data_IF_683743501390
#
_entry.id   IF_683743501390
#
_cell.length_a   1.000
_cell.length_b   1.000
_cell.length_c   1.000
_cell.angle_alpha   90.00
_cell.angle_beta   90.00
_cell.angle_gamma   90.00
#
_symmetry.space_group_name_H-M   'P 1'
#
loop_
_entity.id
_entity.type
_entity.pdbx_description
1 polymer ?
#
# COMPACT_ATOMS: atom_id res chain seq x y z
N UNK A 1 -25.43 34.37 6.95
CA UNK A 1 -24.67 34.96 7.83
C UNK A 1 -23.29 35.19 7.90
N UNK A 2 -22.57 35.94 7.37
CA UNK A 2 -20.94 35.59 6.86
C UNK A 2 -20.35 36.31 7.37
N UNK A 3 -20.69 37.34 8.69
CA UNK A 3 -19.77 38.20 9.62
C UNK A 3 -18.76 37.31 9.89
N UNK A 4 -17.48 37.86 9.98
CA UNK A 4 -16.16 37.40 10.93
C UNK A 4 -16.52 37.90 12.22
N UNK A 5 -16.38 36.94 13.29
CA UNK A 5 -16.84 37.08 14.66
C UNK A 5 -15.00 37.45 15.17
N UNK A 6 -15.16 39.15 15.66
CA UNK A 6 -13.43 39.09 16.21
C UNK A 6 -13.74 38.32 17.32
N UNK A 7 -12.15 37.82 17.84
CA UNK A 7 -12.00 37.21 18.62
C UNK A 7 -11.36 38.52 20.50
N UNK A 8 -11.74 39.65 19.85
CA UNK A 8 -11.77 40.70 20.94
C UNK A 8 -13.40 40.44 21.62
N UNK A 9 -14.59 40.26 20.84
CA UNK A 9 -16.01 40.14 20.78
C UNK A 9 -16.36 38.71 21.51
N UNK A 10 -15.46 37.92 21.36
CA UNK A 10 -15.19 36.43 21.88
C UNK A 10 -14.91 36.42 23.62
N UNK A 11 -13.79 37.18 23.38
CA UNK A 11 -13.21 37.35 24.47
C UNK A 11 -14.22 38.51 25.81
N UNK A 12 -14.75 39.20 25.21
CA UNK A 12 -15.92 39.78 26.25
C UNK A 12 -16.98 39.43 26.87
N UNK A 13 -17.40 38.20 25.82
CA UNK A 13 -18.76 37.95 25.94
C UNK A 13 -18.73 36.15 26.63
N UNK A 14 -17.16 35.69 26.82
CA UNK A 14 -17.52 34.46 26.98
C UNK A 14 -16.25 34.43 28.32
N UNK A 15 -16.69 33.16 29.44
CA UNK A 15 -15.46 32.64 30.54
C UNK A 15 -14.67 32.35 29.79
N UNK A 16 -13.27 32.95 30.58
CA UNK A 16 -12.38 32.01 29.83
C UNK A 16 -12.15 30.54 29.69
N UNK A 17 -12.87 30.08 30.09
CA UNK A 17 -12.97 28.36 30.17
C UNK A 17 -13.49 28.31 28.93
N UNK A 18 -14.85 28.80 28.58
CA UNK A 18 -15.70 28.58 27.21
C UNK A 18 -14.92 29.20 26.13
N UNK A 19 -14.16 30.33 26.53
CA UNK A 19 -13.31 30.71 25.17
C UNK A 19 -12.28 29.27 24.53
N UNK A 20 -11.74 28.94 25.56
CA UNK A 20 -10.61 27.58 25.63
C UNK A 20 -11.04 27.11 24.33
N UNK A 21 -12.18 26.52 25.36
CA UNK A 21 -12.99 25.17 24.35
C UNK A 21 -13.35 25.44 23.60
N UNK A 22 -13.68 26.53 22.61
CA UNK A 22 -14.02 27.07 21.80
C UNK A 22 -12.95 27.52 20.58
N UNK A 23 -11.89 27.25 21.03
CA UNK A 23 -10.22 27.81 20.78
C UNK A 23 -9.69 26.30 20.04
N UNK A 24 -10.09 25.48 21.30
CA UNK A 24 -9.66 24.12 20.67
C UNK A 24 -9.98 23.48 19.98
N UNK A 25 -11.69 23.42 19.90
CA UNK A 25 -12.71 23.23 18.54
C UNK A 25 -12.58 23.44 17.61
N UNK A 26 -11.79 24.79 17.61
CA UNK A 26 -12.16 26.02 15.92
C UNK A 26 -10.66 25.58 15.74
N UNK A 27 -9.55 25.32 16.43
CA UNK A 27 -7.98 24.82 16.34
C UNK A 27 -8.31 23.50 15.68
N UNK A 28 -8.21 22.23 15.82
CA UNK A 28 -8.49 21.00 15.72
C UNK A 28 -9.62 20.98 14.72
N UNK A 29 -10.69 21.60 14.42
CA UNK A 29 -11.71 21.26 13.38
C UNK A 29 -10.40 22.13 11.81
N UNK A 30 -9.69 22.98 12.56
CA UNK A 30 -9.08 23.57 10.97
C UNK A 30 -7.92 22.63 10.61
N UNK A 31 -7.69 22.21 11.77
CA UNK A 31 -6.02 21.14 11.50
C UNK A 31 -6.77 20.16 10.35
N UNK A 32 -7.62 19.30 11.45
CA UNK A 32 -8.35 17.90 10.69
C UNK A 32 -8.85 18.23 9.34
N UNK A 33 -9.11 19.87 8.78
CA UNK A 33 -9.31 20.14 7.48
C UNK A 33 -8.51 20.31 6.91
N UNK A 34 -7.39 20.46 7.33
CA UNK A 34 -6.19 20.81 6.46
C UNK A 34 -4.99 19.89 6.53
N UNK A 35 -5.56 18.80 6.54
CA UNK A 35 -4.35 17.75 6.92
C UNK A 35 -3.45 17.67 5.97
N UNK A 36 -3.22 18.11 4.73
CA UNK A 36 -1.91 18.36 3.64
C UNK A 36 -1.52 19.60 4.05
N UNK A 37 -1.34 20.58 4.50
CA UNK A 37 -1.19 21.25 5.09
C UNK A 37 -0.62 21.60 6.18
N UNK A 38 -1.27 21.24 7.29
CA UNK A 38 -0.69 21.02 8.79
C UNK A 38 -1.40 19.83 9.05
N UNK A 39 0.07 19.11 10.07
CA UNK A 39 -0.25 17.84 10.70
C UNK A 39 0.70 17.70 12.19
N UNK A 40 -0.13 17.00 13.17
CA UNK A 40 0.24 16.40 14.32
C UNK A 40 1.15 15.17 14.32
N UNK A 41 2.26 15.45 15.15
CA UNK A 41 3.20 14.62 15.42
C UNK A 41 2.23 13.46 15.85
N UNK A 42 2.21 12.25 15.01
CA UNK A 42 1.74 10.97 15.55
C UNK A 42 1.66 10.14 16.72
N UNK A 43 2.82 10.60 17.52
CA UNK A 43 2.87 10.28 19.18
C UNK A 43 2.29 10.51 19.93
N UNK A 44 1.50 9.61 20.95
CA UNK A 44 0.22 9.39 21.45
C UNK A 44 0.64 10.60 22.31
N UNK A 45 -0.07 11.62 22.75
CA UNK A 45 0.08 12.32 23.96
C UNK A 45 1.09 13.66 23.51
N UNK A 46 1.41 13.42 22.27
CA UNK A 46 2.45 14.77 21.61
C UNK A 46 1.70 15.78 20.75
N UNK A 47 1.11 17.06 21.60
CA UNK A 47 0.48 17.78 20.44
C UNK A 47 1.84 18.86 19.75
N UNK A 48 2.50 18.17 19.68
CA UNK A 48 3.36 19.15 18.30
C UNK A 48 3.03 19.27 17.35
N UNK A 49 2.78 20.06 15.97
CA UNK A 49 2.41 20.24 14.73
C UNK A 49 3.68 20.69 13.88
N UNK A 50 3.17 20.51 12.77
CA UNK A 50 4.20 20.82 11.45
C UNK A 50 3.70 21.29 10.22
N UNK A 51 4.32 21.50 9.07
CA UNK A 51 3.53 22.11 8.20
C UNK A 51 3.84 20.37 6.84
N UNK A 52 2.67 19.85 6.68
CA UNK A 52 3.15 18.88 6.01
C UNK A 52 3.61 19.17 4.01
N UNK A 53 4.39 18.54 4.06
CA UNK A 53 5.34 18.53 2.43
C UNK A 53 3.68 18.35 1.54
N UNK A 54 3.53 19.45 0.83
CA UNK A 54 2.71 19.93 0.02
C UNK A 54 3.39 18.76 -1.72
N UNK A 55 2.78 17.69 -1.86
CA UNK A 55 3.02 17.20 -3.25
C UNK A 55 1.77 17.32 -4.19
N UNK A 56 1.86 18.65 -5.04
CA UNK A 56 1.54 18.74 -6.03
C UNK A 56 2.66 18.35 -6.81
N UNK A 57 1.87 17.37 -7.83
CA UNK A 57 2.67 16.39 -9.12
C UNK A 57 4.26 16.50 -9.36
N UNK A 58 4.58 15.28 -9.25
CA UNK A 58 5.75 15.24 -9.60
C UNK A 58 6.04 16.53 -10.58
N UNK A 59 6.73 17.13 -10.46
CA UNK A 59 7.55 17.38 -11.94
C UNK A 59 8.83 16.82 -11.38
N UNK A 60 8.96 15.92 -13.17
CA UNK A 60 10.07 15.64 -13.28
C UNK A 60 11.56 16.50 -13.11
N UNK A 61 12.66 16.13 -12.92
CA UNK A 61 13.88 16.71 -13.07
C UNK A 61 14.06 17.61 -11.39
N UNK A 62 14.25 16.42 -10.42
CA UNK A 62 16.26 16.88 -10.48
C UNK A 62 16.50 15.83 -9.08
N UNK A 63 17.11 14.49 -9.81
CA UNK A 63 18.06 13.65 -9.01
C UNK A 63 17.74 13.28 -7.79
N UNK A 64 17.43 12.03 -7.65
CA UNK A 64 17.66 11.15 -6.57
C UNK A 64 16.55 10.59 -5.17
N UNK A 65 16.15 9.07 -5.84
CA UNK A 65 15.41 9.28 -4.56
C UNK A 65 14.03 10.08 -4.78
N UNK A 66 12.72 8.95 -4.78
CA UNK A 66 11.18 10.09 -4.98
C UNK A 66 10.80 9.94 -3.69
N UNK A 67 11.43 10.47 -2.47
CA UNK A 67 11.31 10.25 -0.56
C UNK A 67 11.33 11.47 -0.42
N UNK A 68 9.89 11.57 0.22
CA UNK A 68 9.57 12.80 1.32
C UNK A 68 10.24 13.36 1.92
N UNK A 69 10.66 14.77 2.31
CA UNK A 69 10.96 14.79 3.23
C UNK A 69 10.96 14.42 4.67
N UNK A 70 11.68 14.09 5.86
CA UNK A 70 11.27 14.33 7.44
C UNK A 70 10.66 15.13 7.87
N UNK A 71 10.75 14.79 8.90
CA UNK A 71 10.24 15.54 10.10
C UNK A 71 10.66 15.19 11.46
N UNK A 72 11.78 15.50 12.35
CA UNK A 72 11.81 15.23 13.61
C UNK A 72 11.32 15.95 14.48
N UNK A 73 10.45 15.52 15.24
CA UNK A 73 9.70 16.19 16.66
C UNK A 73 10.72 16.52 17.42
N UNK A 74 10.34 17.79 18.03
CA UNK A 74 11.05 18.95 18.59
C UNK A 74 11.05 18.23 19.78
N UNK A 75 9.95 17.80 20.72
CA UNK A 75 9.36 17.41 22.08
C UNK A 75 9.71 15.74 22.27
N UNK A 76 9.27 14.81 21.04
CA UNK A 76 9.72 13.68 21.46
C UNK A 76 10.76 12.53 20.53
N UNK A 77 11.37 13.55 19.19
CA UNK A 77 12.44 13.57 18.82
C UNK A 77 12.28 12.16 17.73
N UNK A 78 10.48 11.55 17.40
CA UNK A 78 9.86 10.68 16.56
C UNK A 78 10.72 11.62 15.20
N UNK A 79 11.01 10.54 13.94
CA UNK A 79 11.14 10.73 13.03
C UNK A 79 9.74 10.08 11.83
N UNK A 80 9.27 10.90 11.41
CA UNK A 80 8.19 10.84 10.37
C UNK A 80 8.23 11.77 8.60
N UNK A 81 7.80 11.08 7.88
CA UNK A 81 7.85 11.64 6.60
C UNK A 81 6.64 12.32 6.69
N UNK A 82 6.64 13.68 6.00
CA UNK A 82 6.10 14.41 6.04
C UNK A 82 4.91 14.63 4.84
N UNK A 83 4.82 14.05 4.25
CA UNK A 83 4.19 13.71 3.14
C UNK A 83 2.93 12.58 3.64
N UNK A 84 3.09 11.57 4.52
CA UNK A 84 2.51 10.77 5.15
C UNK A 84 2.46 10.37 6.30
N UNK A 85 3.16 11.01 7.52
CA UNK A 85 3.01 10.83 8.95
C UNK A 85 3.18 9.76 9.05
N UNK A 86 3.99 9.00 8.78
CA UNK A 86 4.52 8.02 9.07
C UNK A 86 5.63 7.92 9.30
N UNK A 87 6.76 6.86 10.48
CA UNK A 87 7.90 6.17 9.87
C UNK A 87 7.77 5.20 9.22
N UNK A 88 8.51 5.31 8.05
CA UNK A 88 9.32 4.11 7.40
C UNK A 88 10.50 4.69 6.50
N UNK A 89 11.01 2.85 6.51
CA UNK A 89 12.70 3.46 5.97
C UNK A 89 12.58 2.32 4.52
N UNK A 90 13.09 2.54 3.43
CA UNK A 90 13.48 1.46 2.33
C UNK A 90 12.09 1.76 1.32
N UNK A 91 11.12 1.86 1.85
CA UNK A 91 9.67 2.36 1.11
C UNK A 91 9.45 4.14 0.98
N UNK A 92 8.85 3.61 -0.18
CA UNK A 92 7.93 5.23 -1.05
C UNK A 92 6.92 5.20 0.00
N UNK A 93 6.19 6.76 0.23
CA UNK A 93 4.64 6.88 0.79
C UNK A 93 3.69 6.10 0.57
N UNK A 94 3.64 5.53 -0.95
CA UNK A 94 2.55 4.83 -2.02
C UNK A 94 2.97 3.38 -1.53
N UNK A 95 3.88 2.83 -1.29
CA UNK A 95 4.54 1.64 -0.73
C UNK A 95 4.30 0.98 0.67
N UNK A 96 4.16 2.24 1.80
CA UNK A 96 3.52 1.93 2.65
C UNK A 96 2.27 2.12 2.68
N UNK A 97 1.05 2.78 2.06
CA UNK A 97 -0.22 3.56 2.46
C UNK A 97 -0.66 2.01 1.57
N UNK A 98 -0.22 1.41 0.83
CA UNK A 98 -0.65 0.01 0.55
C UNK A 98 -0.81 -1.11 1.39
N UNK A 99 0.73 -1.21 2.15
CA UNK A 99 0.78 -2.29 3.02
C UNK A 99 0.22 -1.92 4.40
N UNK A 100 -0.07 -0.88 4.54
CA UNK A 100 -0.91 -0.38 5.88
C UNK A 100 -2.72 -0.65 5.60
N UNK A 101 -2.88 -0.52 4.36
CA UNK A 101 -4.36 -0.73 3.83
C UNK A 101 -4.18 -2.20 3.81
N UNK A 102 -3.62 -3.07 3.61
CA UNK A 102 -3.85 -4.54 3.66
C UNK A 102 -3.76 -4.70 2.14
N UNK A 103 -3.56 -3.98 1.00
CA UNK A 103 -3.31 -3.97 -0.20
C UNK A 103 -3.05 -5.57 -1.22
N UNK A 104 -1.54 -5.81 -0.49
CA UNK A 104 -0.90 -6.65 -1.19
C UNK A 104 -1.62 -8.28 -0.47
N UNK A 105 -1.65 -8.08 0.89
CA UNK A 105 -2.46 -9.26 1.74
C UNK A 105 -4.43 -9.25 0.84
N UNK A 106 -4.48 -8.81 0.68
CA UNK A 106 -6.35 -8.76 -0.54
C UNK A 106 -5.53 -8.80 -1.93
N UNK A 107 -4.60 -8.73 -2.30
CA UNK A 107 -4.00 -9.51 -3.76
C UNK A 107 -3.64 -10.35 -3.70
N UNK A 108 -2.72 -11.16 -2.80
CA UNK A 108 -2.32 -12.07 -2.16
C UNK A 108 -3.66 -13.24 -1.87
N UNK A 109 -4.49 -13.10 -1.35
CA UNK A 109 -5.69 -13.79 -1.12
C UNK A 109 -6.78 -13.78 -2.27
N UNK A 110 -6.70 -12.69 -3.06
CA UNK A 110 -7.57 -12.98 -4.10
C UNK A 110 -6.62 -13.42 -5.24
N UNK A 111 -5.21 -13.64 -5.11
CA UNK A 111 -4.48 -14.75 -6.31
C UNK A 111 -4.90 -16.33 -5.67
N UNK A 112 -4.75 -16.75 -4.16
CA UNK A 112 -4.86 -17.57 -4.09
C UNK A 112 -6.07 -18.30 -4.48
N UNK A 113 -7.08 -17.62 -4.20
CA UNK A 113 -8.75 -17.90 -4.65
C UNK A 113 -8.86 -17.98 -6.11
N UNK A 114 -8.12 -17.32 -6.70
CA UNK A 114 -8.98 -17.44 -8.23
C UNK A 114 -7.50 -18.36 -9.04
N UNK A 115 -6.58 -19.08 -8.38
CA UNK A 115 -5.27 -20.33 -8.73
C UNK A 115 -4.43 -19.45 -9.53
N UNK A 116 -4.18 -17.88 -9.51
CA UNK A 116 -3.36 -17.20 -10.06
C UNK A 116 -1.89 -17.57 -9.39
N UNK A 117 -1.17 -17.55 -9.83
CA UNK A 117 0.46 -17.45 -9.36
C UNK A 117 1.45 -16.57 -10.13
N UNK A 118 2.48 -16.45 -9.66
CA UNK A 118 3.75 -15.24 -10.15
C UNK A 118 4.27 -16.38 -10.82
N UNK A 119 4.72 -16.15 -12.35
CA UNK A 119 6.35 -16.65 -12.89
C UNK A 119 7.52 -16.33 -12.63
N UNK A 120 8.17 -18.07 -12.20
CA UNK A 120 9.31 -17.69 -11.37
C UNK A 120 10.64 -17.22 -11.73
N UNK A 121 10.51 -17.17 -13.17
CA UNK A 121 11.07 -16.78 -14.38
C UNK A 121 11.55 -15.05 -14.14
N UNK A 122 10.26 -14.39 -14.45
CA UNK A 122 9.83 -13.09 -14.99
C UNK A 122 9.00 -12.15 -13.92
N UNK A 123 7.93 -12.83 -12.92
CA UNK A 123 7.25 -12.32 -11.93
C UNK A 123 5.55 -11.92 -12.62
N UNK A 124 5.25 -12.51 -13.75
CA UNK A 124 4.10 -11.82 -14.50
C UNK A 124 3.21 -13.00 -14.04
N UNK A 125 1.68 -12.43 -13.65
CA UNK A 125 0.48 -13.15 -13.34
C UNK A 125 0.38 -14.25 -14.28
N UNK A 126 0.23 -15.47 -13.77
CA UNK A 126 -0.24 -16.65 -14.45
C UNK A 126 -1.23 -17.67 -13.89
N UNK A 127 -2.33 -17.90 -15.00
CA UNK A 127 -3.77 -18.70 -14.76
C UNK A 127 -3.98 -19.83 -14.78
N UNK A 128 -3.79 -20.73 -14.26
CA UNK A 128 -4.66 -21.96 -14.90
C UNK A 128 -6.15 -21.81 -15.16
N UNK A 129 -6.06 -21.68 -16.43
CA UNK A 129 -7.55 -21.70 -17.41
C UNK A 129 -8.22 -23.36 -17.66
N UNK A 130 -7.33 -24.12 -17.99
CA UNK A 130 -7.75 -25.44 -18.20
C UNK A 130 -6.88 -26.41 -18.39
N UNK A 131 -7.26 -27.79 -18.29
CA UNK A 131 -6.37 -28.75 -18.68
C UNK A 131 -4.64 -29.11 -17.74
N UNK A 132 -4.08 -29.55 -18.24
CA UNK A 132 -2.73 -30.47 -16.98
C UNK A 132 -2.27 -29.43 -16.27
N UNK A 133 -1.26 -29.68 -15.65
CA UNK A 133 -0.40 -28.85 -14.86
C UNK A 133 0.73 -28.41 -15.23
N UNK A 134 0.93 -28.45 -16.68
CA UNK A 134 1.72 -27.64 -17.39
C UNK A 134 1.64 -26.57 -18.01
N UNK A 135 2.22 -25.67 -17.72
CA UNK A 135 2.20 -24.05 -17.89
C UNK A 135 3.44 -23.58 -18.92
N UNK A 136 3.28 -23.05 -19.99
CA UNK A 136 3.98 -21.77 -20.71
C UNK A 136 3.99 -20.30 -20.54
N UNK A 137 4.77 -19.52 -20.11
CA UNK A 137 4.58 -18.58 -19.52
C UNK A 137 4.69 -17.71 -20.83
N UNK A 138 3.69 -16.69 -21.06
CA UNK A 138 3.36 -16.26 -22.46
C UNK A 138 3.91 -14.98 -22.70
N UNK A 139 4.83 -14.02 -21.40
CA UNK A 139 5.78 -13.13 -21.93
C UNK A 139 7.72 -13.70 -21.97
N UNK A 140 7.88 -15.06 -21.45
CA UNK A 140 9.59 -15.32 -21.34
C UNK A 140 9.46 -16.86 -21.75
N UNK A 141 8.72 -17.71 -22.34
CA UNK A 141 8.17 -18.62 -22.47
C UNK A 141 9.04 -19.88 -21.79
N UNK A 142 8.99 -19.49 -20.67
CA UNK A 142 9.24 -20.62 -19.53
C UNK A 142 8.45 -21.97 -19.53
N UNK A 143 8.95 -23.17 -19.35
CA UNK A 143 7.92 -24.02 -18.61
C UNK A 143 7.39 -24.19 -17.35
N UNK A 144 6.53 -24.05 -16.82
CA UNK A 144 6.41 -24.39 -15.69
C UNK A 144 5.36 -25.82 -15.02
N UNK A 145 5.58 -26.36 -14.11
CA UNK A 145 4.55 -27.62 -13.67
C UNK A 145 3.98 -26.41 -12.29
N UNK A 146 2.97 -26.31 -12.48
CA UNK A 146 1.86 -25.18 -11.75
C UNK A 146 1.56 -25.76 -10.43
N UNK A 147 1.99 -27.44 -9.96
CA UNK A 147 1.50 -28.14 -8.77
C UNK A 147 2.75 -27.72 -7.96
N UNK A 148 4.25 -27.31 -8.55
CA UNK A 148 5.13 -27.18 -7.28
C UNK A 148 5.99 -26.51 -7.58
N UNK A 149 5.75 -25.63 -8.65
CA UNK A 149 6.20 -24.06 -9.73
C UNK A 149 7.59 -24.22 -10.16
N UNK A 150 8.18 -25.29 -10.20
CA UNK A 150 9.36 -25.71 -11.08
C UNK A 150 9.05 -25.49 -11.75
N UNK A 151 10.42 -24.67 -12.83
CA UNK A 151 10.81 -24.05 -14.34
C UNK A 151 11.52 -25.20 -14.89
N UNK A 152 11.41 -24.99 -16.20
CA UNK A 152 12.07 -26.13 -17.69
C UNK A 152 12.06 -25.41 -18.66
N UNK A 153 13.61 -25.71 -19.27
CA UNK A 153 13.95 -24.84 -20.25
C UNK A 153 12.93 -25.53 -21.78
N UNK A 154 12.15 -26.44 -21.55
CA UNK A 154 11.20 -26.97 -22.74
C UNK A 154 10.02 -27.80 -21.91
N UNK A 155 9.40 -28.04 -22.89
CA UNK A 155 7.74 -28.86 -22.44
C UNK A 155 7.96 -30.35 -21.98
N UNK A 156 8.19 -30.86 -22.89
CA UNK A 156 8.61 -32.56 -22.70
C UNK A 156 9.01 -32.80 -20.45
N UNK A 157 10.32 -32.13 -20.18
CA UNK A 157 10.58 -32.73 -19.17
C UNK A 157 9.64 -32.22 -17.92
N UNK A 158 8.45 -31.11 -18.28
CA UNK A 158 7.56 -31.05 -17.43
C UNK A 158 6.65 -32.22 -17.13
N UNK A 159 6.45 -32.49 -18.18
CA UNK A 159 5.89 -34.31 -18.20
C UNK A 159 6.37 -35.22 -17.37
N UNK A 160 7.57 -35.28 -17.81
CA UNK A 160 8.42 -36.53 -17.22
C UNK A 160 8.54 -36.25 -15.43
N UNK A 161 8.47 -34.50 -15.29
CA UNK A 161 8.18 -34.28 -13.65
C UNK A 161 6.83 -34.25 -13.05
N UNK A 162 5.88 -34.13 -13.79
CA UNK A 162 4.69 -34.89 -13.11
C UNK A 162 3.96 -35.74 -12.79
N UNK A 163 4.76 -36.66 -13.79
CA UNK A 163 3.84 -38.25 -13.91
C UNK A 163 5.06 -38.62 -12.33
N UNK A 164 6.46 -38.05 -12.16
CA UNK A 164 7.05 -38.90 -11.53
C UNK A 164 7.44 -38.49 -10.16
N UNK A 165 6.54 -36.82 -9.82
CA UNK A 165 6.75 -36.12 -8.37
C UNK A 165 5.48 -35.75 -8.10
N UNK A 166 4.41 -35.69 -9.17
CA UNK A 166 3.20 -35.62 -8.43
C UNK A 166 1.77 -36.77 -9.00
N UNK A 167 2.29 -38.00 -9.71
CA UNK A 167 1.68 -39.29 -10.05
C UNK A 167 0.59 -38.90 -11.18
N UNK A 168 1.12 -37.50 -11.52
CA UNK A 168 -0.17 -37.66 -12.95
C UNK A 168 -0.10 -36.10 -13.47
N UNK A 169 -0.73 -35.83 -14.57
CA UNK A 169 -0.68 -34.10 -15.15
C UNK A 169 -1.78 -33.80 -14.96
N UNK A 170 -2.55 -34.57 -13.89
CA UNK A 170 -3.49 -33.29 -13.19
C UNK A 170 -5.00 -32.72 -14.38
N UNK A 171 -5.16 -33.44 -15.08
CA UNK A 171 -6.38 -33.49 -15.87
C UNK A 171 -7.20 -34.34 -15.19
N UNK A 172 -8.65 -33.99 -14.69
CA UNK A 172 -9.92 -34.66 -14.52
C UNK A 172 -10.51 -35.40 -15.61
N UNK A 173 -10.35 -36.70 -15.13
CA UNK A 173 -11.37 -37.61 -16.52
C UNK A 173 -12.59 -37.04 -16.45
N UNK A 174 -13.60 -36.49 -17.42
CA UNK A 174 -14.84 -36.38 -17.82
C UNK A 174 -15.12 -37.51 -18.58
N UNK A 175 -15.85 -38.64 -17.62
CA UNK A 175 -16.03 -39.97 -18.41
C UNK A 175 -17.41 -39.49 -19.57
N UNK A 176 -18.39 -38.18 -19.11
CA UNK A 176 -19.52 -38.08 -19.87
C UNK A 176 -19.11 -37.48 -21.47
N UNK A 177 -18.07 -37.41 -22.00
CA UNK A 177 -18.01 -36.69 -22.96
C UNK A 177 -17.15 -38.18 -24.25
N UNK A 178 -18.14 -38.99 -24.64
CA UNK A 178 -18.13 -39.54 -25.73
C UNK A 178 -18.71 -39.32 -26.79
#
# INVERSE_FOLDING_TARGET
>A
CGEVLHLTKLQAHLASAVLEDLLEIAFTTHVTRHLNDLRYCPTPDCGQMYRAANLPGHSDDVAGTGESPLFICPACLVAVRKACNVSHDGLTCAEQRDNASGGYKALRAAKEKLGIKDCPKCGILIEKTFGCNHMTCSACGTHICLVCMKTFPKGKPVYDHMNREHGGIGVQYFPDLG
#
